data_IF_784009479601
#
_entry.id   IF_784009479601
#
_cell.length_a   1.000
_cell.length_b   1.000
_cell.length_c   1.000
_cell.angle_alpha   90.00
_cell.angle_beta   90.00
_cell.angle_gamma   90.00
#
_symmetry.space_group_name_H-M   'P 1'
#
loop_
_entity.id
_entity.type
_entity.pdbx_description
1 polymer ?
#
# COMPACT_ATOMS: atom_id res chain seq x y z
N UNK A 1 -16.91 26.26 -3.29
CA UNK A 1 -16.63 25.20 -3.27
C UNK A 1 -15.90 24.64 -2.12
N UNK A 2 -16.81 23.47 -1.59
CA UNK A 2 -16.12 22.78 -0.52
C UNK A 2 -16.22 20.94 -0.75
N UNK A 3 -14.78 20.27 -1.32
CA UNK A 3 -15.10 19.19 -1.52
C UNK A 3 -15.23 17.99 -0.75
N UNK A 4 -15.35 17.26 -0.86
CA UNK A 4 -16.03 15.97 -0.12
C UNK A 4 -14.98 14.82 -0.07
N UNK A 5 -13.86 14.83 -1.00
CA UNK A 5 -12.47 14.10 -1.00
C UNK A 5 -11.88 15.00 -2.04
N UNK A 6 -10.70 14.76 -2.07
CA UNK A 6 -9.76 15.43 -3.07
C UNK A 6 -9.10 14.07 -3.25
N UNK A 7 -8.60 13.51 -4.72
CA UNK A 7 -7.95 12.69 -5.40
C UNK A 7 -6.48 13.65 -6.17
N UNK A 8 -5.26 13.17 -5.61
CA UNK A 8 -3.89 13.72 -6.32
C UNK A 8 -3.06 12.82 -7.05
N UNK A 9 -2.73 12.69 -8.10
CA UNK A 9 -2.73 11.23 -9.17
C UNK A 9 -0.88 12.16 -9.04
N UNK A 10 -0.07 12.17 -8.90
CA UNK A 10 0.44 11.46 -7.72
C UNK A 10 1.76 12.05 -6.83
N UNK A 11 2.12 12.15 -5.40
CA UNK A 11 2.58 12.73 -4.42
C UNK A 11 3.98 13.01 -5.11
N UNK A 12 4.53 12.28 -5.97
CA UNK A 12 6.25 12.54 -6.37
C UNK A 12 6.09 13.01 -7.21
N UNK A 13 5.26 13.61 -7.93
CA UNK A 13 4.78 14.62 -9.16
C UNK A 13 4.61 15.83 -8.82
N UNK A 14 4.40 16.12 -7.13
CA UNK A 14 4.49 17.73 -6.38
C UNK A 14 5.55 18.11 -6.20
N UNK A 15 5.98 19.54 -6.67
CA UNK A 15 6.85 20.01 -6.05
C UNK A 15 6.80 20.57 -4.51
N UNK A 16 7.94 20.02 -3.85
CA UNK A 16 8.48 20.85 -2.86
C UNK A 16 9.21 21.86 -2.70
N UNK A 17 9.35 22.66 -1.71
CA UNK A 17 9.77 23.95 -1.53
C UNK A 17 10.75 23.78 -0.65
N UNK A 18 10.92 22.84 0.12
CA UNK A 18 11.90 22.05 1.21
C UNK A 18 12.40 20.66 1.27
N UNK A 19 13.27 20.78 1.52
CA UNK A 19 13.76 19.07 1.53
C UNK A 19 15.37 19.25 0.17
N UNK A 20 16.36 18.84 0.82
CA UNK A 20 18.28 18.51 -0.33
C UNK A 20 17.67 17.65 -0.84
N UNK A 21 17.08 16.46 -0.44
CA UNK A 21 17.21 15.00 -1.10
C UNK A 21 15.78 14.31 -1.60
N UNK A 22 15.35 13.37 -1.84
CA UNK A 22 13.92 13.23 -2.48
C UNK A 22 13.05 12.74 -1.29
N UNK A 23 13.89 12.01 -0.37
CA UNK A 23 13.13 11.42 1.27
C UNK A 23 12.72 13.23 1.73
N UNK A 24 13.44 13.81 1.86
CA UNK A 24 12.78 15.35 2.59
C UNK A 24 11.72 15.90 1.66
N UNK A 25 12.05 15.89 0.44
CA UNK A 25 11.05 16.79 -0.61
C UNK A 25 9.35 15.63 -0.34
N UNK A 26 9.47 14.28 -0.46
CA UNK A 26 8.48 13.41 -0.33
C UNK A 26 7.37 13.74 1.15
N UNK A 27 8.39 13.89 1.89
CA UNK A 27 8.12 13.70 3.54
C UNK A 27 7.39 14.82 3.68
N UNK A 28 8.28 16.11 3.38
CA UNK A 28 7.67 17.59 3.53
C UNK A 28 6.28 17.82 2.73
N UNK A 29 5.95 16.99 1.29
CA UNK A 29 4.35 16.93 0.45
C UNK A 29 3.77 16.39 1.15
N UNK A 30 3.84 15.08 1.94
CA UNK A 30 3.06 14.19 2.83
C UNK A 30 2.66 15.03 4.19
N UNK A 31 3.79 15.91 4.36
CA UNK A 31 2.79 16.79 5.44
C UNK A 31 1.95 18.29 4.99
N UNK A 32 2.16 18.92 3.86
CA UNK A 32 1.41 19.76 3.61
C UNK A 32 0.23 19.02 3.10
N UNK A 33 0.02 17.50 2.14
CA UNK A 33 -1.17 17.14 2.01
C UNK A 33 -2.07 17.10 2.90
N UNK A 34 -1.19 16.39 4.15
CA UNK A 34 -2.05 16.16 5.71
C UNK A 34 -2.79 17.59 6.54
N UNK A 35 -1.83 18.68 6.00
CA UNK A 35 -2.35 19.96 6.59
C UNK A 35 -3.44 20.25 5.94
N UNK A 36 -3.29 19.90 4.66
CA UNK A 36 -4.47 20.54 3.27
C UNK A 36 -5.89 19.50 4.10
N UNK A 37 -5.85 18.32 3.96
CA UNK A 37 -7.12 17.40 5.05
C UNK A 37 -7.51 18.20 6.15
N UNK A 38 -7.30 18.91 6.60
CA UNK A 38 -7.32 19.52 7.91
C UNK A 38 -8.58 21.08 7.43
N UNK A 39 -7.58 21.52 6.63
CA UNK A 39 -7.93 22.60 5.97
C UNK A 39 -9.51 22.60 5.39
N UNK A 40 -9.37 21.23 4.54
CA UNK A 40 -10.31 21.56 3.70
C UNK A 40 -11.81 20.40 4.37
N UNK A 41 -11.19 20.08 5.61
CA UNK A 41 -11.85 18.98 6.33
C UNK A 41 -12.82 17.72 5.57
N UNK A 42 -11.52 17.26 4.48
CA UNK A 42 -12.30 16.16 3.70
C UNK A 42 -10.86 15.18 3.48
N UNK A 43 -11.12 13.76 3.45
CA UNK A 43 -9.69 12.92 3.13
C UNK A 43 -9.75 13.57 1.64
N UNK A 44 -7.87 13.00 1.46
CA UNK A 44 -7.45 13.31 0.57
C UNK A 44 -6.85 12.08 0.42
N UNK A 45 -7.13 10.74 -0.98
CA UNK A 45 -6.70 10.22 -1.72
C UNK A 45 -5.57 10.33 -2.43
N UNK A 46 -4.11 9.73 -2.44
CA UNK A 46 -3.29 9.64 -2.90
C UNK A 46 -1.99 8.59 -3.49
N UNK A 47 -1.66 8.32 -4.58
CA UNK A 47 -0.31 6.97 -4.91
C UNK A 47 0.97 7.67 -4.81
N UNK A 48 1.62 6.36 -4.67
CA UNK A 48 3.57 6.63 -4.53
C UNK A 48 3.60 5.39 -5.02
N UNK A 49 5.00 5.22 -5.39
CA UNK A 49 5.18 4.02 -6.08
C UNK A 49 6.70 3.17 -5.62
N UNK A 50 6.68 2.13 -5.25
CA UNK A 50 7.56 1.17 -4.37
C UNK A 50 8.44 1.00 -5.29
N UNK A 51 9.66 0.98 -4.51
CA UNK A 51 10.88 0.95 -4.85
C UNK A 51 11.12 -0.89 -5.53
N UNK A 52 12.08 -0.42 -6.61
CA UNK A 52 12.66 -2.24 -7.26
C UNK A 52 13.02 -2.82 -6.42
N UNK A 53 13.54 -2.74 -5.13
CA UNK A 53 13.98 -3.64 -4.19
C UNK A 53 12.88 -3.86 -3.59
N UNK A 54 11.65 -3.17 -3.10
CA UNK A 54 10.58 -3.87 -3.15
C UNK A 54 9.66 -5.10 -3.24
N UNK A 55 9.97 -5.11 -4.89
CA UNK A 55 9.52 -6.34 -5.73
C UNK A 55 10.43 -7.76 -5.45
N UNK A 56 11.02 -7.79 -4.10
CA UNK A 56 11.71 -9.31 -4.12
C UNK A 56 10.47 -10.14 -3.28
N UNK A 57 10.03 -11.31 -3.86
CA UNK A 57 9.69 -12.66 -3.49
C UNK A 57 9.20 -12.73 -2.32
N UNK A 58 8.35 -11.80 -1.51
CA UNK A 58 7.58 -12.48 -0.89
C UNK A 58 5.56 -12.52 -0.83
N UNK A 59 5.55 -13.94 -0.60
CA UNK A 59 3.98 -14.17 -0.72
C UNK A 59 3.45 -12.95 -0.24
N UNK A 60 3.92 -12.30 0.59
CA UNK A 60 2.90 -10.85 1.07
C UNK A 60 2.76 -9.84 0.79
N UNK A 61 3.49 -9.84 -0.37
CA UNK A 61 3.22 -8.27 -1.14
C UNK A 61 4.48 -7.20 -0.11
N UNK A 62 4.49 -5.92 -1.30
CA UNK A 62 5.05 -5.56 -0.74
C UNK A 62 5.03 -3.99 0.61
N UNK A 63 5.71 -4.49 1.96
CA UNK A 63 5.42 -3.71 2.97
C UNK A 63 5.90 -2.30 2.74
N UNK A 64 5.76 -1.59 4.65
CA UNK A 64 6.17 -0.39 4.48
C UNK A 64 7.83 -0.34 4.23
N UNK A 65 8.63 -1.12 4.57
CA UNK A 65 9.99 -0.96 3.73
C UNK A 65 10.17 -0.82 2.55
N UNK A 66 9.55 -1.29 1.78
CA UNK A 66 9.33 -1.08 0.26
C UNK A 66 8.75 0.03 -0.18
N UNK A 67 8.20 1.18 0.20
CA UNK A 67 8.24 2.09 0.14
C UNK A 67 9.16 3.23 0.34
N UNK A 68 10.52 2.91 0.12
CA UNK A 68 11.54 3.39 -0.18
C UNK A 68 12.23 4.67 0.35
N UNK A 69 12.04 5.53 -0.62
CA UNK A 69 12.19 7.05 -0.24
C UNK A 69 11.22 7.71 1.02
N UNK A 70 9.92 6.69 1.38
CA UNK A 70 8.61 7.52 2.08
C UNK A 70 8.60 6.93 3.62
N UNK A 71 8.96 6.76 4.11
CA UNK A 71 9.10 6.14 5.27
C UNK A 71 8.65 7.34 5.90
N UNK A 72 8.95 8.79 5.69
CA UNK A 72 7.82 9.66 5.64
C UNK A 72 6.59 9.88 5.93
N UNK A 73 6.26 9.66 4.22
CA UNK A 73 4.56 9.03 3.96
C UNK A 73 3.93 7.71 4.95
N UNK A 74 4.94 7.14 5.07
CA UNK A 74 4.30 5.47 6.29
C UNK A 74 4.13 6.19 7.66
N UNK A 75 4.83 7.38 7.87
CA UNK A 75 4.50 8.17 9.15
C UNK A 75 3.17 8.77 9.36
N UNK A 76 2.95 9.50 7.87
CA UNK A 76 1.96 11.00 8.10
C UNK A 76 0.29 10.19 7.11
N UNK A 77 0.59 9.11 6.31
CA UNK A 77 -0.67 9.00 6.19
C UNK A 77 -1.47 7.53 7.25
N UNK A 78 -2.95 7.46 7.46
CA UNK A 78 -3.68 6.85 8.25
C UNK A 78 -3.80 5.65 7.79
N UNK A 79 -3.68 5.54 6.56
CA UNK A 79 -4.20 4.25 5.47
C UNK A 79 -3.34 4.13 4.74
N UNK A 80 -2.65 3.01 4.44
CA UNK A 80 -1.73 2.39 2.87
C UNK A 80 -2.44 1.34 2.78
N UNK A 81 -2.67 1.14 1.65
CA UNK A 81 -3.09 -0.21 0.61
C UNK A 81 -1.82 -0.40 -0.91
N UNK A 82 -1.61 -1.21 -0.40
CA UNK A 82 -0.08 -1.83 -1.46
C UNK A 82 -1.16 -2.89 -2.57
N UNK A 83 -0.82 -2.10 -3.82
CA UNK A 83 -1.46 -3.05 -5.16
C UNK A 83 0.18 -3.75 -5.69
N UNK A 84 -0.16 -5.09 -5.71
CA UNK A 84 0.96 -5.90 -6.73
C UNK A 84 0.46 -6.60 -7.46
N UNK A 85 1.02 -7.61 -8.11
CA UNK A 85 1.31 -9.32 -8.67
C UNK A 85 2.60 -9.54 -8.85
N UNK A 86 1.94 -10.68 -9.20
CA UNK A 86 3.12 -12.14 -9.40
C UNK A 86 3.36 -11.91 -10.77
N UNK A 87 4.02 -13.25 -10.88
CA UNK A 87 4.41 -13.51 -12.55
C UNK A 87 2.78 -13.91 -12.87
N UNK A 88 2.65 -15.25 -12.34
CA UNK A 88 1.33 -16.04 -11.99
C UNK A 88 0.06 -14.93 -12.45
N UNK A 89 0.05 -14.08 -11.74
CA UNK A 89 -1.19 -13.25 -11.63
C UNK A 89 -1.17 -12.24 -13.39
N UNK A 90 -0.25 -11.92 -13.63
CA UNK A 90 0.08 -11.94 -15.28
C UNK A 90 -0.56 -12.74 -16.06
N UNK A 91 -0.71 -13.96 -15.92
CA UNK A 91 -1.03 -14.67 -16.73
C UNK A 91 -2.56 -15.09 -16.35
N UNK A 92 -2.99 -14.95 -15.22
CA UNK A 92 -4.69 -14.90 -14.76
C UNK A 92 -5.31 -13.52 -14.92
N UNK A 93 -4.83 -12.62 -16.02
CA UNK A 93 -5.29 -11.57 -15.34
C UNK A 93 -5.28 -11.01 -13.90
N UNK A 94 -4.75 -11.29 -12.70
CA UNK A 94 -5.06 -11.32 -11.60
C UNK A 94 -3.97 -9.63 -10.99
N UNK A 95 -4.45 -9.46 -9.61
CA UNK A 95 -3.86 -8.98 -8.94
C UNK A 95 -4.03 -8.70 -7.37
N UNK A 96 -2.83 -8.48 -6.56
CA UNK A 96 -3.09 -8.84 -5.06
C UNK A 96 -3.25 -6.78 -4.52
N UNK A 97 -4.36 -6.74 -3.77
CA UNK A 97 -4.48 -5.54 -2.65
C UNK A 97 -4.44 -6.39 -1.17
N UNK A 98 -3.41 -5.19 -0.53
CA UNK A 98 -2.90 -5.43 0.79
C UNK A 98 -3.10 -4.29 1.61
N UNK A 99 -3.44 -4.75 2.94
CA UNK A 99 -3.40 -3.36 3.77
C UNK A 99 -1.92 -3.23 4.31
N UNK A 100 -1.19 -2.37 4.27
CA UNK A 100 0.32 -2.13 5.00
C UNK A 100 0.18 -1.26 6.22
N UNK A 101 -1.15 -0.55 6.08
CA UNK A 101 -1.20 0.74 7.34
C UNK A 101 -3.08 0.49 7.58
N UNK A 102 -3.54 0.53 8.95
CA UNK A 102 -4.53 1.49 9.23
C UNK A 102 -4.83 1.61 10.37
N UNK A 103 -4.74 3.41 10.93
CA UNK A 103 -4.48 3.82 11.99
C UNK A 103 -5.78 3.11 13.01
N UNK A 104 -7.14 2.82 12.04
CA UNK A 104 -8.30 2.98 12.67
C UNK A 104 -8.60 1.60 12.59
N UNK A 105 -8.03 0.30 12.60
CA UNK A 105 -8.34 -1.17 12.42
C UNK A 105 -6.74 -1.79 12.31
N UNK A 106 -7.39 -3.09 11.69
CA UNK A 106 -5.89 -4.05 11.41
C UNK A 106 -5.58 -3.60 10.34
N UNK A 107 -4.55 -4.02 10.73
CA UNK A 107 -3.08 -3.71 9.66
C UNK A 107 -2.73 -4.68 8.90
N UNK A 108 -3.63 -5.87 8.70
CA UNK A 108 -3.80 -7.63 8.37
C UNK A 108 -4.18 -7.89 7.52
N UNK A 109 -4.20 -8.34 6.06
CA UNK A 109 -4.86 -8.87 5.13
C UNK A 109 -4.25 -8.49 3.67
N UNK A 110 -4.53 -9.56 2.89
CA UNK A 110 -4.74 -8.66 1.50
C UNK A 110 -5.93 -10.16 0.86
N UNK A 111 -6.10 -9.62 -0.12
CA UNK A 111 -7.22 -10.60 -1.39
C UNK A 111 -6.40 -10.12 -2.77
N UNK A 112 -6.71 -11.22 -3.55
CA UNK A 112 -6.72 -11.69 -5.13
C UNK A 112 -7.53 -11.06 -5.73
N UNK A 113 -8.10 -10.45 -6.41
CA UNK A 113 -8.97 -9.69 -7.32
C UNK A 113 -8.68 -9.87 -8.98
N UNK A 114 -9.37 -10.24 -9.65
CA UNK A 114 -9.60 -10.64 -11.02
C UNK A 114 -9.56 -8.85 -11.68
N UNK A 115 -9.01 -8.56 -12.95
CA UNK A 115 -8.80 -7.39 -13.63
C UNK A 115 -8.63 -7.56 -14.93
N UNK A 116 -10.11 -7.09 -15.31
CA UNK A 116 -10.57 -6.58 -16.94
C UNK A 116 -9.74 -5.57 -17.63
N UNK A 117 -9.10 -5.96 -18.24
CA UNK A 117 -8.01 -4.74 -18.67
C UNK A 117 -9.15 -3.87 -19.70
N UNK A 118 -9.78 -4.45 -20.16
CA UNK A 118 -10.77 -3.63 -21.64
C UNK A 118 -12.00 -2.61 -20.52
N UNK A 119 -12.08 -2.69 -19.69
CA UNK A 119 -12.96 -2.28 -18.85
C UNK A 119 -12.37 -1.69 -17.39
N UNK A 120 -11.55 -1.95 -17.10
CA UNK A 120 -10.48 -1.43 -15.96
C UNK A 120 -11.21 -1.68 -14.48
N UNK A 121 -12.14 -2.85 -14.78
CA UNK A 121 -13.12 -3.17 -13.57
C UNK A 121 -12.04 -4.57 -12.94
N UNK A 122 -12.25 -4.58 -11.60
CA UNK A 122 -11.96 -5.15 -10.33
C UNK A 122 -12.70 -6.17 -9.87
N UNK A 123 -12.73 -7.27 -9.58
CA UNK A 123 -13.85 -7.97 -9.32
C UNK A 123 -12.99 -9.56 -8.34
N UNK A 124 -14.02 -9.30 -7.68
CA UNK A 124 -13.94 -10.73 -6.06
C UNK A 124 -13.99 -12.22 -7.00
N UNK A 125 -12.32 -12.62 -7.23
CA UNK A 125 -12.62 -13.81 -7.41
C UNK A 125 -12.57 -15.16 -6.39
N UNK A 126 -13.75 -15.86 -6.81
CA UNK A 126 -14.37 -16.68 -5.52
C UNK A 126 -13.69 -17.86 -5.89
N UNK A 127 -13.00 -18.40 -6.80
CA UNK A 127 -12.51 -19.52 -6.96
C UNK A 127 -11.43 -19.57 -6.29
N UNK A 128 -10.91 -18.65 -5.68
CA UNK A 128 -9.52 -18.67 -4.96
C UNK A 128 -9.58 -18.37 -3.38
N UNK A 129 -9.77 -19.77 -3.20
CA UNK A 129 -9.56 -20.08 -1.50
C UNK A 129 -8.27 -19.26 -0.72
N UNK A 130 -8.48 -17.97 -0.53
CA UNK A 130 -7.33 -17.12 0.15
C UNK A 130 -7.06 -17.73 1.83
N UNK A 131 -7.32 -18.93 1.87
CA UNK A 131 -6.93 -19.60 3.48
C UNK A 131 -5.84 -20.06 3.47
N UNK A 132 -5.33 -20.48 2.11
CA UNK A 132 -3.81 -21.36 2.72
C UNK A 132 -2.64 -20.69 3.08
N UNK A 133 -2.44 -19.36 2.86
CA UNK A 133 -1.13 -18.93 3.00
C UNK A 133 -1.35 -17.85 4.29
N UNK A 134 -2.53 -17.89 5.36
CA UNK A 134 -2.43 -17.21 6.65
C UNK A 134 -1.58 -18.27 7.52
N UNK A 135 -2.27 -19.57 7.18
CA UNK A 135 -2.05 -20.67 8.14
C UNK A 135 -0.22 -21.05 7.78
N UNK A 136 0.28 -20.86 6.51
CA UNK A 136 2.25 -21.09 6.83
C UNK A 136 2.62 -20.05 7.66
N UNK A 137 2.09 -18.79 7.79
CA UNK A 137 3.12 -17.90 8.68
C UNK A 137 2.57 -17.81 10.62
N UNK A 138 1.64 -18.81 10.41
CA UNK A 138 1.42 -19.57 12.04
C UNK A 138 2.32 -20.46 12.53
N UNK A 139 2.23 -21.60 11.76
CA UNK A 139 3.08 -22.56 11.92
C UNK A 139 4.96 -22.70 11.62
N UNK A 140 5.37 -21.24 11.80
CA UNK A 140 7.04 -21.12 11.83
C UNK A 140 6.78 -20.53 12.91
N UNK A 141 5.98 -19.42 13.53
CA UNK A 141 5.98 -19.07 15.00
C UNK A 141 5.90 -19.95 16.17
N UNK A 142 5.11 -20.83 15.59
CA UNK A 142 5.26 -21.83 17.16
C UNK A 142 6.63 -22.61 17.43
N UNK A 143 7.26 -22.95 16.35
CA UNK A 143 8.64 -23.85 16.31
C UNK A 143 10.09 -23.18 17.59
N UNK A 144 9.49 -21.97 16.88
CA UNK A 144 10.57 -21.11 18.27
C UNK A 144 10.42 -20.83 19.75
N UNK A 145 9.44 -21.85 20.44
CA UNK A 145 8.87 -21.52 21.58
C UNK A 145 9.10 -22.83 22.09
N UNK A 146 9.89 -23.75 22.08
CA UNK A 146 10.39 -24.90 22.58
C UNK A 146 11.48 -25.01 22.81
N UNK A 147 12.78 -24.23 23.51
CA UNK A 147 14.09 -24.82 23.79
C UNK A 147 14.38 -23.66 24.70
N UNK A 148 13.79 -24.15 26.13
CA UNK A 148 15.01 -24.12 27.43
C UNK A 148 14.02 -25.02 28.25
#
# INVERSE_FOLDING_TARGET
>A
FTPDIIVLDYLNLMASTYGNNSYERIKNISEQVRAMSYTFECPIISATQVNRTGYGNTAGGPGLESIGESYGLGATADAIVSIWRTEEDEEDNALHIGIIKNRFGSNTGSTRLSIDYNTLTLTENNDLNVNDDINAAEDDAVQFGRAV
#
